data_IF_688024211288
#
_entry.id   IF_688024211288
#
_cell.length_a   1.000
_cell.length_b   1.000
_cell.length_c   1.000
_cell.angle_alpha   90.00
_cell.angle_beta   90.00
_cell.angle_gamma   90.00
#
_symmetry.space_group_name_H-M   'P 1'
#
loop_
_entity.id
_entity.type
_entity.pdbx_description
1 polymer ?
#
# COMPACT_ATOMS: atom_id res chain seq x y z
N UNK A 1 8.66 -7.92 11.73
CA UNK A 1 9.90 -7.05 11.17
C UNK A 1 9.19 -6.81 9.95
N UNK A 2 9.52 -5.71 9.28
CA UNK A 2 8.71 -5.19 7.82
C UNK A 2 9.78 -4.60 7.24
N UNK A 3 9.24 -3.90 5.72
CA UNK A 3 9.83 -3.13 5.11
C UNK A 3 11.65 -3.28 5.69
N UNK A 4 13.34 -3.56 5.02
CA UNK A 4 13.59 -3.72 3.89
C UNK A 4 13.50 -5.60 3.91
N UNK A 5 13.00 -6.15 4.93
CA UNK A 5 13.60 -7.52 5.57
C UNK A 5 12.03 -8.24 5.24
N UNK A 6 11.14 -7.61 4.81
CA UNK A 6 9.60 -8.20 4.59
C UNK A 6 8.56 -6.64 4.10
N UNK A 7 7.62 -7.72 4.33
CA UNK A 7 6.07 -6.44 4.36
C UNK A 7 5.26 -6.75 5.32
N UNK A 8 4.92 -5.45 5.95
CA UNK A 8 3.62 -5.84 7.20
C UNK A 8 2.28 -5.69 6.53
N UNK A 9 1.20 -6.07 7.06
CA UNK A 9 0.02 -5.87 5.79
C UNK A 9 -0.06 -4.74 5.78
N UNK A 10 0.29 -3.80 6.57
CA UNK A 10 -0.49 -2.30 6.26
C UNK A 10 1.10 -1.30 5.53
N UNK A 11 2.13 -1.87 4.91
CA UNK A 11 3.16 -1.55 4.43
C UNK A 11 2.89 -0.92 3.33
N UNK A 12 2.66 0.10 2.67
CA UNK A 12 2.76 0.49 1.69
C UNK A 12 3.88 0.36 0.74
N UNK A 13 4.50 -0.99 -0.25
CA UNK A 13 5.39 -1.46 -0.11
C UNK A 13 5.78 -0.15 -1.23
N UNK A 14 5.42 0.49 -2.03
CA UNK A 14 5.33 1.04 -3.46
C UNK A 14 5.79 2.32 -3.53
N UNK A 15 5.24 3.09 -2.03
CA UNK A 15 5.09 4.35 -1.87
C UNK A 15 6.79 4.47 -1.21
N UNK A 16 7.37 2.91 -0.57
CA UNK A 16 8.23 3.19 0.23
C UNK A 16 9.32 2.65 -0.67
N UNK A 17 9.39 2.14 -1.54
CA UNK A 17 10.38 1.72 -2.52
C UNK A 17 10.53 2.97 -3.40
N UNK A 18 9.53 3.68 -4.08
CA UNK A 18 10.18 4.90 -4.74
C UNK A 18 10.51 5.69 -3.78
N UNK A 19 10.20 5.96 -2.27
CA UNK A 19 11.05 6.74 -2.12
C UNK A 19 12.36 6.25 -1.75
N UNK A 20 12.79 5.04 -1.00
CA UNK A 20 13.52 4.68 -0.89
C UNK A 20 14.65 4.58 -2.31
N UNK A 21 14.04 4.53 -3.78
CA UNK A 21 15.07 4.87 -4.82
C UNK A 21 15.77 5.94 -5.19
N UNK A 22 14.13 7.52 -4.62
CA UNK A 22 14.56 9.14 -5.16
C UNK A 22 15.47 9.32 -4.06
N UNK A 23 16.12 8.19 -3.33
CA UNK A 23 16.83 8.98 -1.71
C UNK A 23 16.30 9.49 -0.87
N UNK A 24 14.84 9.47 -0.59
CA UNK A 24 14.00 10.23 0.33
C UNK A 24 14.08 8.54 1.20
N UNK A 25 14.41 8.44 2.04
CA UNK A 25 14.39 6.72 2.75
C UNK A 25 13.58 7.51 3.82
N UNK A 26 12.34 6.90 4.71
CA UNK A 26 11.77 6.48 5.98
C UNK A 26 13.00 6.24 6.90
N UNK A 27 13.92 5.72 6.47
CA UNK A 27 14.89 5.34 7.20
C UNK A 27 15.89 6.38 7.71
N UNK A 28 16.08 8.05 7.03
CA UNK A 28 16.57 8.90 7.13
C UNK A 28 15.81 10.19 7.73
N UNK A 29 16.73 11.56 7.91
CA UNK A 29 16.00 12.54 8.36
C UNK A 29 15.31 13.26 7.18
N UNK A 30 14.87 12.93 6.51
CA UNK A 30 13.71 12.80 5.66
C UNK A 30 12.40 12.87 5.96
N UNK A 31 12.10 12.52 7.15
CA UNK A 31 10.77 12.57 7.25
C UNK A 31 9.74 12.92 7.73
N UNK A 32 9.06 12.83 6.38
CA UNK A 32 7.34 13.57 6.13
C UNK A 32 7.42 14.76 5.38
N UNK A 33 8.54 15.43 5.13
CA UNK A 33 8.84 17.03 4.49
C UNK A 33 8.38 16.50 2.63
N UNK A 34 7.62 17.52 2.25
CA UNK A 34 7.47 17.83 0.60
C UNK A 34 9.04 17.81 0.25
N UNK A 35 9.78 17.66 -0.99
CA UNK A 35 8.92 16.84 -2.03
C UNK A 35 8.78 14.93 -1.59
N UNK A 36 9.51 14.19 -0.52
CA UNK A 36 9.63 13.55 0.09
C UNK A 36 8.23 12.65 -0.16
N UNK A 37 7.86 13.19 0.71
CA UNK A 37 6.24 12.70 0.81
C UNK A 37 5.63 12.89 0.10
N UNK A 38 5.15 13.85 -0.88
CA UNK A 38 4.62 13.32 -2.05
C UNK A 38 4.82 12.22 -3.18
N UNK A 39 5.94 11.68 -3.17
CA UNK A 39 6.13 10.71 -3.90
C UNK A 39 5.33 9.64 -3.41
N UNK A 40 3.93 9.58 -4.40
CA UNK A 40 3.28 8.42 -4.11
C UNK A 40 2.55 7.85 -5.29
N UNK A 41 2.32 6.67 -5.27
CA UNK A 41 1.59 6.22 -6.37
C UNK A 41 0.25 6.61 -6.61
N UNK A 42 -0.56 7.44 -5.46
CA UNK A 42 -1.63 7.22 -4.55
C UNK A 42 -2.74 6.79 -4.69
N UNK A 43 -2.64 5.63 -4.02
CA UNK A 43 -3.18 4.43 -3.65
C UNK A 43 -2.65 4.08 -1.90
N UNK A 44 -3.20 5.00 -1.07
CA UNK A 44 -3.63 5.54 0.08
C UNK A 44 -3.94 4.41 1.27
N UNK A 45 -4.76 3.43 0.57
CA UNK A 45 -5.89 2.73 1.37
C UNK A 45 -5.71 1.76 0.69
N UNK A 46 -7.05 0.46 1.28
CA UNK A 46 -7.31 -0.56 1.14
C UNK A 46 -8.88 -0.30 0.36
N UNK A 47 -9.25 -1.08 -0.04
CA UNK A 47 -10.74 -0.91 -0.58
C UNK A 47 -11.20 -1.41 0.57
N UNK A 48 -10.91 -2.52 0.94
CA UNK A 48 -11.50 -3.03 2.51
C UNK A 48 -10.46 -2.95 3.66
N UNK A 49 -11.26 -2.48 4.62
CA UNK A 49 -10.12 -2.79 6.19
C UNK A 49 -9.76 -3.94 6.10
N UNK A 50 -8.48 -4.26 7.16
CA UNK A 50 -7.61 -5.23 7.18
C UNK A 50 -9.25 -5.93 8.59
N UNK A 51 -8.64 -7.11 8.78
CA UNK A 51 -9.32 -8.00 9.78
C UNK A 51 -8.75 -7.86 11.12
N UNK A 52 -9.48 -7.69 12.47
CA UNK A 52 -8.71 -7.92 13.34
C UNK A 52 -8.33 -9.13 14.10
N UNK A 53 -8.94 -10.11 13.19
CA UNK A 53 -8.30 -11.78 13.78
C UNK A 53 -7.73 -12.43 12.09
N UNK A 54 -6.95 -13.57 12.15
CA UNK A 54 -6.77 -13.96 11.29
C UNK A 54 -7.53 -14.71 10.03
N UNK A 55 -7.89 -14.45 8.51
CA UNK A 55 -6.46 -13.76 7.87
C UNK A 55 -5.95 -13.08 8.00
N UNK A 56 -6.51 -11.60 8.61
CA UNK A 56 -6.07 -10.38 8.38
C UNK A 56 -6.03 -9.80 7.26
N UNK A 57 -6.10 -10.14 6.17
CA UNK A 57 -6.74 -9.85 5.18
C UNK A 57 -8.17 -10.08 4.37
N UNK A 58 -8.99 -9.07 3.98
CA UNK A 58 -10.08 -9.58 3.77
C UNK A 58 -10.79 -10.19 2.07
N UNK A 59 -12.05 -10.91 2.43
CA UNK A 59 -12.04 -11.34 0.97
C UNK A 59 -11.87 -11.40 0.02
N UNK A 60 -11.28 -11.60 -1.24
CA UNK A 60 -11.43 -11.19 -2.56
C UNK A 60 -12.50 -10.78 -3.22
N UNK A 61 -12.80 -10.07 -4.01
CA UNK A 61 -13.85 -8.95 -4.69
C UNK A 61 -14.15 -10.36 -5.24
N UNK A 62 -15.74 -10.64 -5.26
CA UNK A 62 -16.43 -11.82 -5.99
C UNK A 62 -16.16 -11.32 -7.66
N UNK A 63 -15.80 -12.27 -8.42
CA UNK A 63 -15.95 -11.79 -9.98
C UNK A 63 -17.34 -10.97 -10.67
N UNK A 64 -18.41 -11.07 -9.69
CA UNK A 64 -19.68 -10.06 -9.89
C UNK A 64 -19.73 -8.86 -9.82
N UNK A 65 -18.93 -8.69 -8.57
CA UNK A 65 -18.83 -7.60 -7.80
C UNK A 65 -17.66 -6.66 -7.81
N UNK A 66 -17.28 -6.63 -8.76
CA UNK A 66 -15.69 -5.93 -9.50
C UNK A 66 -16.53 -4.23 -9.41
N UNK A 67 -16.57 -3.39 -9.18
CA UNK A 67 -17.40 -1.56 -8.95
C UNK A 67 -16.73 -1.35 -10.66
N UNK A 68 -15.63 -1.62 -11.07
CA UNK A 68 -15.13 -1.35 -12.22
C UNK A 68 -15.19 -2.40 -13.31
N UNK A 69 -15.87 -3.42 -13.27
CA UNK A 69 -15.61 -4.58 -14.05
C UNK A 69 -16.88 -4.10 -15.26
N UNK A 70 -16.88 -3.85 -15.68
CA UNK A 70 -17.80 -4.00 -17.31
C UNK A 70 -18.07 -5.38 -17.14
N UNK A 71 -19.70 -5.63 -16.98
CA UNK A 71 -20.28 -6.98 -17.43
C UNK A 71 -19.53 -6.92 -18.79
N UNK A 72 -18.68 -7.95 -19.12
CA UNK A 72 -18.70 -8.82 -20.71
C UNK A 72 -19.94 -9.81 -20.54
N UNK A 73 -20.64 -9.23 -21.48
CA UNK A 73 -21.81 -10.26 -21.78
C UNK A 73 -21.44 -11.08 -23.14
#
# INVERSE_FOLDING_TARGET
DGFPNGRRLGDDTVDISLRAVMGATPLGDCNGESPNQDLTDGVTVNDKPLLTSFPYIPAPHSGYDDPNGEREE
#
